data_IF_499719733631
#
_entry.id   IF_499719733631
#
_cell.length_a   1.000
_cell.length_b   1.000
_cell.length_c   1.000
_cell.angle_alpha   90.00
_cell.angle_beta   90.00
_cell.angle_gamma   90.00
#
_symmetry.space_group_name_H-M   'P 1'
#
loop_
_entity.id
_entity.type
_entity.pdbx_description
1 polymer ?
#
# COMPACT_ATOMS: atom_id res chain seq x y z
N UNK A 1 17.97 6.66 -14.23
CA UNK A 1 18.99 7.37 -13.31
C UNK A 1 18.68 8.50 -12.48
N UNK A 2 17.85 9.20 -12.68
CA UNK A 2 17.71 10.17 -11.66
C UNK A 2 16.94 9.87 -10.45
N UNK A 3 15.72 9.28 -10.79
CA UNK A 3 14.69 8.96 -9.65
C UNK A 3 15.68 7.81 -8.80
N UNK A 4 16.60 7.23 -9.08
CA UNK A 4 16.91 6.12 -8.28
C UNK A 4 18.03 6.73 -7.35
N UNK A 5 18.61 7.82 -7.85
CA UNK A 5 19.71 8.19 -6.41
C UNK A 5 18.93 9.05 -5.47
N UNK A 6 17.49 9.55 -5.52
CA UNK A 6 17.02 10.12 -5.21
C UNK A 6 16.39 9.02 -3.71
N UNK A 7 15.51 7.99 -4.67
CA UNK A 7 15.14 6.95 -3.77
C UNK A 7 15.36 6.33 -2.93
N UNK A 8 17.36 6.01 -3.50
CA UNK A 8 18.31 5.36 -2.83
C UNK A 8 18.93 6.29 -1.11
N UNK A 9 18.89 7.86 -1.28
CA UNK A 9 19.33 8.39 -0.26
C UNK A 9 17.95 8.27 0.86
N UNK A 10 16.88 8.43 -0.13
CA UNK A 10 15.78 8.49 1.30
C UNK A 10 15.44 7.42 1.66
N UNK A 11 15.65 6.14 1.45
CA UNK A 11 15.92 4.79 1.95
C UNK A 11 16.53 4.83 2.75
N UNK A 12 17.94 4.74 2.65
CA UNK A 12 18.88 4.87 3.00
C UNK A 12 18.70 5.81 4.90
N UNK A 13 17.99 7.01 4.53
CA UNK A 13 18.06 7.94 5.97
C UNK A 13 16.90 7.29 7.14
N UNK A 14 15.89 6.28 5.95
CA UNK A 14 14.92 5.50 6.28
C UNK A 14 15.10 4.93 7.49
N UNK A 15 16.15 4.19 6.70
CA UNK A 15 17.07 2.80 7.45
C UNK A 15 17.69 2.97 8.67
N UNK A 16 18.91 4.52 8.56
CA UNK A 16 19.41 5.03 9.47
C UNK A 16 18.46 5.08 10.96
N UNK A 17 17.09 6.17 10.35
CA UNK A 17 16.36 6.33 11.18
C UNK A 17 15.97 5.10 12.20
N UNK A 18 15.52 3.76 11.54
CA UNK A 18 14.84 2.76 12.34
C UNK A 18 15.80 2.04 12.86
N UNK A 19 17.07 1.68 13.13
CA UNK A 19 18.29 1.95 13.93
C UNK A 19 17.87 0.17 13.73
N UNK A 20 17.80 -0.93 12.76
CA UNK A 20 17.39 -2.04 12.62
C UNK A 20 16.14 -2.73 12.99
N UNK A 21 14.67 -1.60 13.27
CA UNK A 21 13.29 -2.36 12.93
C UNK A 21 12.90 -2.29 11.57
N UNK A 22 11.96 -3.36 11.53
CA UNK A 22 11.56 -3.65 9.92
C UNK A 22 11.14 -2.45 9.55
N UNK A 23 11.43 -2.02 8.13
CA UNK A 23 10.39 -0.76 7.77
C UNK A 23 9.46 -1.75 6.35
N UNK A 24 8.69 -1.44 6.37
CA UNK A 24 7.39 -2.12 5.04
C UNK A 24 7.60 -0.99 4.31
N UNK A 25 7.95 -1.26 3.17
CA UNK A 25 7.66 -0.59 1.72
C UNK A 25 6.86 -0.87 1.06
N UNK A 26 6.60 -0.13 0.61
CA UNK A 26 5.16 -0.43 -0.39
C UNK A 26 5.73 0.34 -1.77
N UNK A 27 5.56 -0.71 -3.00
CA UNK A 27 6.12 -0.32 -3.99
C UNK A 27 4.91 0.58 -4.67
N UNK A 28 5.12 1.37 -5.90
CA UNK A 28 4.11 2.39 -7.07
C UNK A 28 3.21 2.14 -6.71
N UNK A 29 2.31 2.99 -6.33
CA UNK A 29 0.61 2.20 -6.29
C UNK A 29 -0.08 3.19 -7.10
N UNK A 30 -0.29 4.67 -6.68
CA UNK A 30 -1.53 5.25 -7.69
C UNK A 30 -0.66 5.35 -9.25
N UNK A 31 -1.68 5.68 -9.75
CA UNK A 31 -1.98 5.59 -11.72
C UNK A 31 -1.04 6.88 -12.34
N UNK A 32 -0.16 6.42 -13.41
CA UNK A 32 0.67 7.68 -13.90
C UNK A 32 0.32 8.69 -13.74
N UNK A 33 -1.56 9.28 -14.04
CA UNK A 33 -1.72 10.80 -14.36
C UNK A 33 -2.13 11.71 -13.16
N UNK A 34 -1.99 10.85 -12.27
CA UNK A 34 -1.93 11.39 -10.74
C UNK A 34 -0.39 12.51 -10.61
N UNK A 35 0.60 12.16 -11.29
CA UNK A 35 2.30 12.61 -11.77
C UNK A 35 1.51 13.69 -13.20
N UNK A 36 0.81 13.72 -13.79
CA UNK A 36 0.81 14.90 -14.71
C UNK A 36 -0.01 15.99 -14.30
N UNK A 37 -0.29 17.17 -15.28
CA UNK A 37 -1.02 18.26 -14.71
C UNK A 37 -2.48 17.75 -15.31
N UNK A 38 -3.14 18.47 -14.56
CA UNK A 38 -4.46 18.62 -14.67
C UNK A 38 -4.80 18.76 -16.39
N UNK A 39 -5.48 17.39 -16.50
CA UNK A 39 -6.13 17.23 -17.78
C UNK A 39 -6.86 18.72 -18.42
N UNK A 40 -7.76 19.35 -17.76
CA UNK A 40 -9.00 20.32 -18.27
C UNK A 40 -7.99 21.60 -18.09
N UNK A 41 -7.07 21.46 -17.28
CA UNK A 41 -5.97 22.79 -17.32
C UNK A 41 -5.63 23.12 -18.58
N UNK A 42 -4.37 21.68 -18.43
CA UNK A 42 -3.58 21.21 -19.78
C UNK A 42 -4.26 21.72 -21.06
N UNK A 43 -5.02 20.89 -21.41
CA UNK A 43 -6.61 21.06 -22.31
C UNK A 43 -6.33 22.58 -22.95
N UNK A 44 -7.00 23.35 -21.81
CA UNK A 44 -7.43 24.98 -21.90
C UNK A 44 -5.84 25.20 -22.60
N UNK A 45 -4.94 25.39 -21.37
CA UNK A 45 -3.94 25.87 -21.92
C UNK A 45 -3.44 25.95 -23.48
N UNK A 46 -3.57 24.48 -24.09
CA UNK A 46 -3.13 24.00 -25.28
C UNK A 46 -4.34 24.91 -26.16
N UNK A 47 -5.18 24.85 -26.15
CA UNK A 47 -6.35 25.67 -26.84
C UNK A 47 -5.87 27.19 -27.21
N UNK A 48 -5.56 27.95 -26.43
CA UNK A 48 -5.45 29.05 -25.70
C UNK A 48 -3.92 29.22 -26.77
N UNK A 49 -2.99 28.44 -26.35
CA UNK A 49 -1.96 28.52 -27.21
C UNK A 49 -2.10 28.41 -28.86
N UNK A 50 -2.78 27.65 -28.99
CA UNK A 50 -2.76 27.32 -30.42
C UNK A 50 -3.78 28.64 -31.14
N UNK A 51 -4.74 28.96 -30.50
CA UNK A 51 -5.74 30.35 -30.94
C UNK A 51 -4.97 31.92 -30.94
N UNK A 52 -3.69 31.78 -30.06
CA UNK A 52 -2.89 32.76 -30.07
C UNK A 52 -1.40 32.25 -30.88
N UNK A 53 -1.62 31.64 -31.88
CA UNK A 53 -0.44 31.44 -32.52
C UNK A 53 0.88 30.58 -32.00
N UNK A 54 0.73 30.94 -30.96
CA UNK A 54 1.74 29.56 -30.09
C UNK A 54 1.76 27.72 -30.51
N UNK A 55 2.45 27.21 -30.46
CA UNK A 55 2.91 25.95 -30.51
C UNK A 55 3.92 25.45 -29.71
N UNK A 56 3.57 24.76 -28.88
CA UNK A 56 4.33 24.35 -27.99
C UNK A 56 4.15 22.81 -28.02
N UNK A 57 5.26 21.99 -28.74
CA UNK A 57 5.10 20.20 -29.09
C UNK A 57 5.51 19.58 -27.80
N UNK A 58 5.92 19.69 -26.46
CA UNK A 58 6.20 19.42 -25.79
C UNK A 58 4.73 19.67 -24.86
N UNK A 59 4.05 20.82 -24.80
CA UNK A 59 2.95 20.36 -23.99
C UNK A 59 1.63 19.96 -24.69
N UNK A 60 1.88 19.84 -26.49
CA UNK A 60 0.74 18.61 -26.91
C UNK A 60 0.99 17.27 -26.68
N UNK A 61 2.09 16.90 -26.52
CA UNK A 61 2.61 15.77 -26.21
C UNK A 61 2.36 15.16 -24.81
N UNK A 62 2.40 16.89 -23.92
CA UNK A 62 1.77 15.75 -22.35
C UNK A 62 0.49 15.98 -22.24
N UNK A 63 -0.50 17.01 -23.40
CA UNK A 63 -1.83 16.38 -23.26
C UNK A 63 -2.15 14.93 -23.80
N UNK A 64 -1.49 14.81 -25.33
CA UNK A 64 -1.96 13.48 -25.44
C UNK A 64 -1.50 12.30 -24.48
N UNK A 65 -0.56 12.76 -23.90
CA UNK A 65 0.20 11.34 -22.40
C UNK A 65 -1.14 11.54 -21.63
N UNK A 66 -1.76 12.64 -20.78
CA UNK A 66 -2.46 12.77 -20.04
C UNK A 66 -3.95 12.30 -20.35
N UNK A 67 -4.39 12.65 -21.75
CA UNK A 67 -5.80 11.97 -22.82
C UNK A 67 -5.53 10.38 -22.62
N UNK A 68 -4.41 10.08 -22.99
CA UNK A 68 -4.39 8.43 -23.22
C UNK A 68 -4.09 7.77 -21.83
N UNK A 69 -3.40 7.77 -20.47
CA UNK A 69 -3.69 7.66 -19.34
C UNK A 69 -4.86 8.14 -18.46
N UNK A 70 -6.16 8.80 -19.03
CA UNK A 70 -7.15 9.30 -18.31
C UNK A 70 -8.21 7.95 -17.87
N UNK A 71 -8.31 7.90 -17.19
CA UNK A 71 -9.31 6.72 -16.49
C UNK A 71 -10.45 7.32 -15.60
N UNK A 72 -12.01 6.53 -16.38
CA UNK A 72 -13.28 6.47 -15.60
C UNK A 72 -12.90 6.25 -14.14
N UNK A 73 -12.32 5.16 -13.65
CA UNK A 73 -12.50 4.77 -12.16
C UNK A 73 -11.18 4.73 -11.95
N UNK A 74 -9.81 5.83 -11.28
CA UNK A 74 -8.82 5.44 -11.66
C UNK A 74 -8.34 4.27 -10.42
N UNK A 75 -9.23 4.44 -8.98
CA UNK A 75 -9.06 3.62 -8.25
C UNK A 75 -9.41 2.55 -8.30
N UNK A 76 -9.80 1.64 -9.56
CA UNK A 76 -9.83 0.74 -10.11
C UNK A 76 -8.85 0.29 -11.00
N UNK A 77 -8.40 1.07 -11.99
CA UNK A 77 -7.01 1.48 -13.04
C UNK A 77 -6.20 0.81 -13.32
N UNK A 78 -5.69 0.93 -13.70
CA UNK A 78 -4.06 0.70 -13.85
C UNK A 78 -3.01 1.17 -13.00
N UNK A 79 -2.82 0.46 -12.36
CA UNK A 79 -2.27 1.11 -10.64
C UNK A 79 -1.66 -0.18 -10.10
N UNK A 80 -0.82 0.14 -8.95
CA UNK A 80 -0.11 -0.97 -8.29
C UNK A 80 0.13 -2.20 -8.84
N UNK A 81 0.40 -3.54 -8.31
CA UNK A 81 0.34 -4.33 -9.17
C UNK A 81 0.39 -4.53 -10.58
N UNK A 82 -0.71 -3.87 -11.32
CA UNK A 82 -1.01 -4.31 -12.64
C UNK A 82 -0.02 -3.20 -13.46
N UNK A 83 0.38 -1.60 -12.96
CA UNK A 83 0.91 -1.08 -13.27
C UNK A 83 2.71 -1.67 -13.31
N UNK A 84 3.14 -2.00 -12.49
CA UNK A 84 4.19 -2.78 -11.89
C UNK A 84 4.49 -3.92 -13.17
N UNK A 85 3.37 -4.58 -13.62
CA UNK A 85 3.35 -6.06 -14.45
C UNK A 85 3.63 -5.00 -16.03
N UNK A 86 3.04 -3.98 -15.98
CA UNK A 86 2.95 -3.07 -17.27
C UNK A 86 4.47 -2.90 -17.51
N UNK A 87 5.09 -2.02 -16.64
CA UNK A 87 6.17 -1.38 -16.48
C UNK A 87 7.03 -1.80 -15.43
N UNK A 88 7.78 -3.20 -15.80
CA UNK A 88 8.57 -3.90 -15.08
C UNK A 88 9.64 -2.93 -14.08
N UNK A 89 9.95 -1.85 -15.38
CA UNK A 89 11.51 -1.48 -15.00
C UNK A 89 11.20 -0.26 -13.49
N UNK A 90 10.05 -0.29 -13.51
CA UNK A 90 9.72 0.23 -12.12
C UNK A 90 10.12 -0.43 -10.82
N UNK A 91 9.40 -1.52 -11.06
CA UNK A 91 9.63 -2.61 -9.94
C UNK A 91 11.48 -2.81 -9.93
N UNK A 92 12.11 -3.03 -10.91
CA UNK A 92 13.37 -2.84 -10.82
C UNK A 92 13.98 -2.01 -10.04
N UNK A 93 13.72 -0.22 -10.67
CA UNK A 93 13.89 0.91 -9.94
C UNK A 93 14.15 1.06 -8.55
N UNK A 94 12.78 0.48 -8.19
CA UNK A 94 12.28 0.48 -6.09
C UNK A 94 12.92 -0.18 -5.49
N UNK A 95 12.93 -1.52 -6.05
CA UNK A 95 13.61 -2.62 -5.48
C UNK A 95 15.39 -2.49 -5.32
N UNK A 96 15.57 -1.61 -6.56
CA UNK A 96 17.21 -1.48 -6.47
C UNK A 96 17.46 -0.14 -5.48
N UNK A 97 16.95 0.77 -5.39
CA UNK A 97 16.59 1.77 -4.69
C UNK A 97 16.71 1.52 -3.26
N UNK A 98 16.02 0.57 -2.49
CA UNK A 98 15.34 -0.10 -1.24
C UNK A 98 16.71 -0.46 -0.93
N UNK A 99 17.03 -1.73 -1.57
CA UNK A 99 17.77 -2.90 -1.24
C UNK A 99 19.81 -2.06 -1.59
N UNK A 100 20.05 -1.05 -2.15
CA UNK A 100 21.05 -0.27 -1.99
C UNK A 100 20.97 1.35 -0.81
N UNK A 101 20.38 1.22 -0.65
CA UNK A 101 19.73 2.08 0.67
C UNK A 101 19.98 1.09 1.71
N UNK A 102 19.56 -0.34 2.19
CA UNK A 102 19.70 -0.94 2.85
C UNK A 102 21.24 -1.20 3.11
N UNK A 103 21.62 -1.76 1.91
CA UNK A 103 23.67 -1.82 1.53
C UNK A 103 24.12 -1.23 2.01
N UNK A 104 24.06 0.41 1.60
CA UNK A 104 24.63 1.42 2.60
C UNK A 104 24.86 1.64 4.01
N UNK A 105 23.31 1.38 4.63
CA UNK A 105 23.57 1.49 6.36
C UNK A 105 24.33 0.23 6.93
N UNK A 106 24.09 -1.19 6.51
CA UNK A 106 24.42 -2.65 6.66
C UNK A 106 26.72 -2.31 6.40
N UNK A 107 26.85 -1.65 5.61
CA UNK A 107 28.34 -1.51 5.35
C UNK A 107 28.42 -0.44 6.04
N UNK A 108 27.91 0.30 6.51
CA UNK A 108 28.31 1.27 7.72
C UNK A 108 28.50 0.37 8.80
N UNK A 109 27.99 -0.76 9.02
CA UNK A 109 27.81 -1.01 10.52
C UNK A 109 26.36 -0.93 11.19
N UNK A 110 25.48 -0.53 10.59
CA UNK A 110 24.43 -0.71 11.56
C UNK A 110 23.30 -1.88 10.73
N UNK A 111 22.14 -1.83 11.31
CA UNK A 111 21.06 -2.96 10.46
C UNK A 111 20.00 -1.95 10.38
N UNK A 112 19.96 -3.03 8.83
CA UNK A 112 18.67 -2.74 7.82
C UNK A 112 17.63 -4.00 7.82
N UNK A 113 16.47 -3.97 7.95
CA UNK A 113 15.44 -4.86 7.78
C UNK A 113 14.34 -4.23 6.47
N UNK A 114 14.28 -4.53 5.43
CA UNK A 114 13.58 -3.97 4.46
C UNK A 114 12.40 -5.06 4.02
N UNK A 115 11.15 -4.56 4.22
CA UNK A 115 10.19 -5.54 4.04
C UNK A 115 9.31 -5.09 2.79
N UNK A 116 9.63 -5.45 1.19
CA UNK A 116 9.03 -5.15 -0.05
C UNK A 116 7.76 -5.58 0.03
N UNK A 117 6.83 -4.20 0.03
CA UNK A 117 5.53 -5.12 0.01
C UNK A 117 4.34 -4.55 -1.33
N UNK A 118 3.71 -5.66 -2.21
CA UNK A 118 3.29 -5.08 -2.92
C UNK A 118 1.41 -4.48 -3.42
N UNK A 119 1.46 -3.80 -3.63
CA UNK A 119 -0.02 -3.53 -3.48
C UNK A 119 -0.67 -3.89 -4.42
N UNK A 120 -2.48 -3.55 -3.99
CA UNK A 120 -3.69 -4.03 -5.06
C UNK A 120 -3.74 -5.68 -5.70
N UNK A 121 -3.15 -6.56 -4.98
CA UNK A 121 -2.85 -7.89 -5.53
C UNK A 121 -3.90 -9.00 -5.49
N UNK A 122 -5.14 -9.16 -6.47
CA UNK A 122 -5.85 -9.94 -6.32
C UNK A 122 -6.01 -11.63 -7.20
N UNK A 123 -4.65 -11.78 -7.37
CA UNK A 123 -4.12 -13.31 -7.98
C UNK A 123 -2.99 -13.36 -7.52
N UNK A 124 -2.53 -14.68 -7.33
CA UNK A 124 -1.00 -15.09 -6.75
C UNK A 124 -0.30 -15.10 -8.42
N UNK A 125 -0.95 -15.59 -9.50
CA UNK A 125 0.03 -14.86 -10.56
C UNK A 125 0.63 -13.31 -10.55
N UNK A 126 -0.06 -12.51 -10.45
CA UNK A 126 0.62 -11.66 -10.20
C UNK A 126 1.91 -10.75 -9.50
N UNK A 127 1.20 -11.92 -8.40
CA UNK A 127 2.97 -11.64 -7.22
C UNK A 127 3.70 -12.41 -7.69
N UNK A 128 3.65 -13.60 -8.10
CA UNK A 128 4.35 -14.46 -8.93
C UNK A 128 5.76 -13.94 -9.68
N UNK A 129 4.58 -12.72 -10.47
CA UNK A 129 5.47 -12.34 -11.92
C UNK A 129 6.21 -10.96 -11.29
N UNK A 130 5.69 -10.66 -10.39
CA UNK A 130 6.46 -9.72 -9.85
C UNK A 130 7.85 -9.91 -9.02
N UNK A 131 7.51 -11.15 -7.94
CA UNK A 131 8.74 -11.58 -7.04
C UNK A 131 9.62 -11.92 -8.07
N UNK A 132 9.44 -12.31 -9.43
CA UNK A 132 10.60 -12.86 -10.42
C UNK A 132 11.61 -11.87 -10.71
N UNK A 133 10.68 -10.59 -11.03
CA UNK A 133 11.88 -9.06 -11.53
C UNK A 133 12.58 -8.66 -9.97
N UNK A 134 12.15 -9.00 -9.41
CA UNK A 134 12.23 -8.61 -7.79
C UNK A 134 13.77 -9.17 -7.06
N UNK A 135 13.67 -10.57 -7.32
CA UNK A 135 14.42 -11.75 -6.92
C UNK A 135 15.80 -11.75 -7.79
N UNK A 136 15.57 -11.51 -8.91
CA UNK A 136 16.55 -10.96 -10.12
C UNK A 136 17.29 -9.65 -10.21
N UNK A 137 16.76 -8.15 -9.65
CA UNK A 137 17.07 -7.30 -9.14
C UNK A 137 18.14 -7.34 -7.50
N UNK A 138 17.26 -7.88 -7.03
CA UNK A 138 17.74 -8.18 -5.41
C UNK A 138 19.18 -9.05 -5.75
N UNK A 139 19.12 -10.16 -6.25
CA UNK A 139 20.66 -10.93 -6.49
C UNK A 139 21.49 -9.64 -6.84
N UNK A 140 21.37 -9.34 -8.34
CA UNK A 140 21.99 -8.11 -8.98
C UNK A 140 23.18 -7.32 -8.13
N UNK A 141 21.73 -6.46 -7.51
CA UNK A 141 22.13 -5.45 -5.83
C UNK A 141 23.04 -6.03 -4.96
N UNK A 142 22.68 -7.06 -4.68
CA UNK A 142 23.78 -7.91 -3.48
C UNK A 142 25.13 -8.59 -4.07
N UNK A 143 25.33 -8.75 -5.30
CA UNK A 143 26.51 -9.42 -6.07
C UNK A 143 26.74 -8.00 -6.68
N UNK A 144 26.75 -6.58 -7.01
CA UNK A 144 27.59 -5.29 -7.11
C UNK A 144 27.82 -4.64 -5.64
N UNK A 145 26.98 -5.28 -4.80
CA UNK A 145 27.16 -4.28 -3.48
C UNK A 145 28.65 -5.12 -2.68
N UNK A 146 28.31 -6.94 -2.91
CA UNK A 146 28.90 -7.55 -2.47
C UNK A 146 29.15 -7.50 -0.45
N UNK A 147 27.08 -7.89 -0.38
CA UNK A 147 26.60 -7.81 1.31
C UNK A 147 25.43 -8.24 0.76
N UNK A 148 25.33 -9.20 1.56
CA UNK A 148 24.34 -9.63 1.45
C UNK A 148 23.00 -8.66 2.73
N UNK A 149 22.23 -8.66 1.61
CA UNK A 149 20.77 -7.94 2.60
C UNK A 149 20.04 -8.70 2.40
N UNK A 150 19.39 -8.96 4.39
CA UNK A 150 18.03 -9.84 4.37
C UNK A 150 17.02 -8.93 3.98
N UNK A 151 16.13 -9.27 3.02
CA UNK A 151 14.47 -8.50 3.02
C UNK A 151 13.45 -9.51 3.09
N UNK A 152 12.14 -9.16 3.36
CA UNK A 152 11.22 -9.98 2.97
C UNK A 152 10.59 -9.93 2.05
N UNK A 153 9.38 -10.72 1.22
CA UNK A 153 8.58 -10.14 0.28
C UNK A 153 7.30 -10.64 0.69
N UNK A 154 6.00 -9.68 0.44
CA UNK A 154 5.00 -9.74 0.98
C UNK A 154 3.82 -8.54 -0.16
N UNK A 155 2.85 -8.55 0.87
CA UNK A 155 1.51 -7.91 -0.30
C UNK A 155 0.60 -7.16 0.94
N UNK A 156 0.24 -6.00 -0.01
CA UNK A 156 -1.23 -5.65 0.89
C UNK A 156 -2.58 -6.93 0.71
N UNK A 157 -3.18 -7.03 1.22
CA UNK A 157 -4.52 -7.45 1.07
C UNK A 157 -5.55 -6.80 1.40
N UNK A 158 -6.02 -5.88 0.22
CA UNK A 158 -6.99 -4.81 -0.16
C UNK A 158 -7.67 -4.96 -1.46
N UNK A 159 -7.65 -6.14 -2.40
CA UNK A 159 -8.87 -6.84 -3.09
C UNK A 159 -9.62 -7.54 -2.49
N UNK A 160 -10.81 -7.75 -2.55
CA UNK A 160 -11.59 -8.99 -2.00
C UNK A 160 -11.45 -10.30 -2.65
N UNK A 161 -11.23 -10.32 -3.75
CA UNK A 161 -10.75 -11.15 -4.29
C UNK A 161 -9.27 -12.05 -3.59
N UNK A 162 -8.28 -11.20 -3.49
CA UNK A 162 -6.88 -11.33 -2.93
C UNK A 162 -7.09 -11.88 -1.25
N UNK A 163 -8.42 -11.39 -0.39
CA UNK A 163 -8.83 -11.75 0.76
C UNK A 163 -9.49 -13.48 0.91
N UNK A 164 -9.91 -13.58 -0.52
CA UNK A 164 -10.87 -14.67 -0.85
C UNK A 164 -9.80 -16.06 -0.93
N UNK A 165 -9.14 -15.69 -1.72
CA UNK A 165 -7.63 -16.59 -2.42
C UNK A 165 -6.28 -16.47 -1.48
N UNK A 166 -6.87 -16.24 0.09
CA UNK A 166 -5.25 -15.75 0.89
C UNK A 166 -4.31 -16.76 0.81
N UNK A 167 -4.99 -18.33 0.74
CA UNK A 167 -4.04 -19.28 0.86
C UNK A 167 -3.11 -19.21 -0.65
N UNK A 168 -3.41 -18.98 -1.56
CA UNK A 168 -2.88 -19.50 -2.65
C UNK A 168 -1.74 -18.73 -2.33
N UNK A 169 -1.81 -16.92 -2.10
CA UNK A 169 -0.78 -16.02 -1.84
C UNK A 169 -0.08 -16.18 -1.02
N UNK A 170 -0.11 -16.49 0.30
CA UNK A 170 0.32 -17.25 1.40
C UNK A 170 1.49 -17.93 0.41
N UNK A 171 1.54 -18.60 -0.53
CA UNK A 171 2.26 -19.63 -0.89
C UNK A 171 3.38 -18.91 -1.45
N UNK A 172 3.45 -17.45 -1.92
CA UNK A 172 4.53 -16.67 -1.96
C UNK A 172 4.96 -15.49 -1.31
N UNK A 173 4.28 -15.03 -0.27
CA UNK A 173 4.02 -13.78 0.57
C UNK A 173 4.47 -14.63 1.69
N UNK A 174 5.82 -13.83 2.25
CA UNK A 174 5.80 -14.02 3.85
C UNK A 174 5.48 -13.10 4.87
N UNK A 175 4.52 -11.85 4.46
CA UNK A 175 3.77 -11.24 5.36
C UNK A 175 2.18 -10.69 4.18
N UNK A 176 1.30 -10.51 5.32
CA UNK A 176 0.70 -9.53 4.72
C UNK A 176 0.15 -8.07 5.29
N UNK A 177 -0.33 -7.29 4.68
CA UNK A 177 -0.75 -5.67 4.99
C UNK A 177 -1.96 -5.78 4.73
N UNK A 178 -3.24 -5.41 5.50
CA UNK A 178 -4.99 -5.08 5.39
C UNK A 178 -4.44 -3.48 4.86
N UNK A 179 -4.17 -3.09 3.56
CA UNK A 179 -4.95 -1.98 3.42
C UNK A 179 -6.78 -1.85 3.26
N UNK A 180 -7.04 -1.88 4.41
CA UNK A 180 -8.22 -1.91 5.14
C UNK A 180 -9.31 -0.66 4.09
N UNK A 181 -8.05 0.38 3.70
CA UNK A 181 -9.20 1.59 2.78
C UNK A 181 -9.66 1.32 1.75
N UNK A 182 -8.94 0.61 1.21
CA UNK A 182 -9.15 0.36 -0.26
C UNK A 182 -10.23 -0.87 -0.33
N UNK A 183 -9.80 -1.76 0.56
CA UNK A 183 -10.89 -2.99 1.17
C UNK A 183 -12.11 -2.62 1.67
N UNK A 184 -12.34 -1.41 2.01
CA UNK A 184 -13.55 -0.95 2.16
C UNK A 184 -13.96 -0.56 1.82
N UNK A 185 -13.76 0.08 0.48
CA UNK A 185 -13.97 1.04 -0.78
C UNK A 185 -14.44 -0.14 -1.84
N UNK A 186 -13.64 -1.53 -1.50
CA UNK A 186 -14.22 -2.49 -2.94
C UNK A 186 -15.50 -3.29 -2.34
N UNK A 187 -15.45 -3.48 -1.13
CA UNK A 187 -16.65 -3.95 -0.21
C UNK A 187 -17.64 -3.53 0.00
N UNK A 188 -17.87 -2.50 0.26
CA UNK A 188 -18.81 -1.26 0.07
C UNK A 188 -19.34 -0.85 -1.39
N UNK A 189 -18.15 -1.26 -1.98
CA UNK A 189 -18.89 -0.01 -3.42
C UNK A 189 -18.93 1.23 -3.00
N UNK A 190 -17.96 1.90 -1.93
CA UNK A 190 -17.89 3.23 -2.09
C UNK A 190 -16.68 3.76 -2.33
N UNK A 191 -16.61 4.73 -3.29
CA UNK A 191 -15.62 5.97 -3.33
C UNK A 191 -15.75 6.50 -2.26
N UNK A 192 -14.36 6.65 -1.82
CA UNK A 192 -13.81 7.89 -0.82
C UNK A 192 -14.02 8.79 -0.97
N UNK A 193 -13.26 9.45 -2.14
CA UNK A 193 -13.57 10.62 -2.34
C UNK A 193 -14.98 11.40 -2.49
N UNK A 194 -15.98 10.25 -3.08
CA UNK A 194 -17.50 10.73 -2.77
C UNK A 194 -18.26 10.45 -2.07
N UNK A 195 -18.19 9.74 -1.06
CA UNK A 195 -18.98 8.79 0.17
C UNK A 195 -19.20 10.24 0.61
N UNK A 196 -18.56 10.79 1.24
CA UNK A 196 -18.94 12.10 2.27
C UNK A 196 -20.15 12.90 2.23
N UNK A 197 -20.48 12.78 0.37
CA UNK A 197 -21.90 13.48 -0.03
C UNK A 197 -23.31 12.57 0.51
N UNK A 198 -23.14 11.43 0.72
CA UNK A 198 -24.06 10.56 1.40
C UNK A 198 -23.33 9.62 2.85
N UNK A 199 -22.67 9.51 3.16
CA UNK A 199 -22.42 8.87 4.48
C UNK A 199 -22.98 9.25 5.64
N UNK A 200 -22.82 10.90 5.71
CA UNK A 200 -23.31 11.23 6.72
C UNK A 200 -25.34 11.26 7.25
N UNK A 201 -25.70 11.61 6.14
CA UNK A 201 -27.39 10.93 5.92
C UNK A 201 -27.54 9.79 6.32
N UNK A 202 -26.59 8.69 5.94
CA UNK A 202 -26.65 7.29 6.34
C UNK A 202 -26.28 7.18 7.95
N UNK A 203 -25.21 7.43 8.29
CA UNK A 203 -24.92 7.60 9.79
C UNK A 203 -26.61 8.31 10.67
N UNK A 204 -26.85 9.33 10.40
CA UNK A 204 -27.92 10.26 11.00
C UNK A 204 -29.13 9.14 11.25
N UNK A 205 -29.45 8.50 9.82
CA UNK A 205 -30.29 7.79 9.66
C UNK A 205 -30.37 6.27 10.58
N UNK A 206 -29.43 6.01 11.01
CA UNK A 206 -28.80 5.25 11.62
C UNK A 206 -28.95 3.46 10.71
N UNK A 207 -28.59 4.16 9.48
CA UNK A 207 -28.27 2.58 8.24
C UNK A 207 -27.13 2.43 8.35
N UNK A 208 -26.14 2.91 9.01
CA UNK A 208 -24.74 2.33 9.34
C UNK A 208 -24.51 3.07 10.90
N UNK A 209 -23.67 2.03 11.56
CA UNK A 209 -23.52 2.72 12.68
C UNK A 209 -22.87 3.62 12.97
N UNK A 210 -21.76 3.83 11.83
CA UNK A 210 -20.64 4.84 11.84
C UNK A 210 -20.47 4.37 10.22
N UNK A 211 -18.96 5.99 10.59
CA UNK A 211 -18.01 5.49 8.82
C UNK A 211 -17.33 4.62 8.92
N UNK A 212 -17.63 3.50 7.87
CA UNK A 212 -16.68 2.23 7.49
C UNK A 212 -15.36 2.55 7.23
N UNK A 213 -14.68 4.13 6.85
CA UNK A 213 -13.35 4.94 6.67
C UNK A 213 -12.72 5.29 7.86
N UNK A 214 -13.69 5.45 9.27
CA UNK A 214 -13.14 5.66 10.09
C UNK A 214 -12.91 4.78 11.18
N UNK A 215 -13.58 3.30 11.30
CA UNK A 215 -13.91 2.48 12.22
C UNK A 215 -14.31 1.37 11.42
N UNK A 216 -13.57 0.08 11.60
CA UNK A 216 -13.71 -1.21 10.98
C UNK A 216 -14.95 -1.81 10.85
N UNK A 217 -15.73 -1.60 9.72
CA UNK A 217 -16.92 -2.59 9.41
C UNK A 217 -16.43 -3.96 9.63
N UNK A 218 -16.80 -4.70 11.09
CA UNK A 218 -16.10 -5.83 11.26
C UNK A 218 -17.29 -7.02 11.21
N UNK A 219 -18.39 -6.55 10.28
CA UNK A 219 -19.31 -7.53 9.67
C UNK A 219 -19.06 -7.91 8.25
N UNK A 220 -18.87 -7.12 7.52
CA UNK A 220 -18.32 -7.22 6.02
C UNK A 220 -16.72 -7.33 5.81
N UNK A 221 -15.96 -6.37 6.12
CA UNK A 221 -14.82 -5.76 5.86
C UNK A 221 -13.89 -6.80 6.49
N UNK A 222 -14.22 -6.85 7.75
CA UNK A 222 -13.60 -7.40 8.98
C UNK A 222 -13.92 -9.38 8.92
N UNK A 223 -15.20 -9.95 7.88
CA UNK A 223 -14.72 -11.15 8.03
C UNK A 223 -14.13 -11.22 6.55
N UNK A 224 -14.13 -10.26 5.82
CA UNK A 224 -12.87 -10.82 4.38
C UNK A 224 -11.40 -10.56 5.28
N UNK A 225 -11.14 -10.07 6.04
CA UNK A 225 -9.75 -10.09 6.89
C UNK A 225 -9.48 -11.40 7.66
N UNK A 226 -10.74 -11.66 8.62
CA UNK A 226 -10.44 -13.52 8.81
C UNK A 226 -11.12 -14.24 7.96
N UNK A 227 -11.57 -14.61 6.84
CA UNK A 227 -10.98 -15.39 6.24
C UNK A 227 -9.67 -15.56 5.55
N UNK A 228 -9.07 -14.05 4.92
CA UNK A 228 -7.76 -13.85 4.84
C UNK A 228 -6.92 -14.74 5.66
N UNK A 229 -7.09 -14.54 6.92
CA UNK A 229 -6.34 -14.69 7.98
C UNK A 229 -6.15 -16.59 8.19
N UNK A 230 -7.08 -16.62 8.35
CA UNK A 230 -7.68 -18.27 8.58
C UNK A 230 -7.02 -18.87 6.98
N UNK A 231 -7.15 -18.65 5.75
CA UNK A 231 -6.37 -19.48 5.03
C UNK A 231 -5.41 -19.00 4.85
N UNK A 232 -4.84 -18.35 4.95
CA UNK A 232 -2.84 -18.04 4.81
C UNK A 232 -1.79 -18.36 6.16
N UNK A 233 -3.14 -18.46 7.20
CA UNK A 233 -2.36 -19.74 8.26
C UNK A 233 -1.99 -21.26 8.09
N UNK A 234 -3.11 -21.84 7.22
CA UNK A 234 -3.09 -22.82 6.74
C UNK A 234 -2.22 -23.94 6.12
N UNK A 235 -1.33 -22.30 5.21
CA UNK A 235 -0.09 -22.61 4.21
C UNK A 235 1.13 -21.67 4.79
N UNK A 236 0.96 -20.98 5.66
CA UNK A 236 2.30 -20.55 6.37
C UNK A 236 1.84 -20.09 8.10
N UNK A 237 1.80 -20.73 8.80
CA UNK A 237 0.96 -20.99 10.37
C UNK A 237 2.21 -19.61 11.00
N UNK A 238 3.05 -19.05 10.46
CA UNK A 238 3.86 -17.82 11.74
C UNK A 238 3.91 -16.65 10.35
N UNK A 239 3.01 -16.67 9.44
CA UNK A 239 3.06 -15.54 8.60
C UNK A 239 2.65 -14.02 9.45
N UNK A 240 3.42 -13.40 9.07
CA UNK A 240 2.90 -11.93 9.54
C UNK A 240 1.93 -10.88 9.16
N UNK A 241 1.15 -10.77 10.20
CA UNK A 241 0.04 -10.44 9.67
C UNK A 241 -0.04 -8.97 10.31
N UNK A 242 -0.77 -7.83 9.81
CA UNK A 242 -0.32 -6.45 9.88
C UNK A 242 -1.80 -6.09 9.97
N UNK A 243 -2.11 -4.31 10.02
CA UNK A 243 -2.97 -3.55 9.27
C UNK A 243 -1.95 -2.34 9.03
N UNK A 244 -2.06 -1.46 8.20
CA UNK A 244 -1.61 -0.22 7.39
C UNK A 244 -2.99 0.84 7.22
N UNK A 245 -3.60 1.97 7.51
CA UNK A 245 -4.22 3.18 7.20
C UNK A 245 -4.64 3.76 8.04
N UNK A 246 -5.78 4.11 8.11
CA UNK A 246 -6.42 4.98 8.97
C UNK A 246 -7.71 3.85 10.40
N UNK A 247 -7.39 2.93 9.80
CA UNK A 247 -8.10 1.66 10.96
C UNK A 247 -7.20 1.74 11.89
N UNK A 248 -6.04 1.48 11.95
CA UNK A 248 -4.64 1.03 12.71
C UNK A 248 -4.70 2.09 13.70
N UNK A 249 -5.07 3.07 13.99
CA UNK A 249 -4.99 3.95 14.44
C UNK A 249 -6.30 4.46 15.65
N UNK A 250 -7.44 3.82 14.92
CA UNK A 250 -9.18 3.61 15.63
C UNK A 250 -9.01 2.81 16.93
N UNK A 251 -9.10 3.18 18.45
CA UNK A 251 -9.11 2.16 19.39
C UNK A 251 -9.90 0.92 18.99
N UNK A 252 -11.35 1.47 18.30
CA UNK A 252 -12.17 -0.02 18.14
C UNK A 252 -11.74 -1.51 16.89
N UNK A 253 -11.22 -0.49 16.42
CA UNK A 253 -10.61 -1.51 15.05
C UNK A 253 -9.22 -1.91 15.59
N UNK A 254 -8.69 -1.57 16.47
CA UNK A 254 -7.22 -2.30 17.20
C UNK A 254 -7.77 -3.02 17.83
N UNK A 255 -8.84 -2.99 18.65
CA UNK A 255 -9.32 -4.08 19.53
C UNK A 255 -9.65 -5.39 18.75
N UNK A 256 -10.91 -5.18 17.33
CA UNK A 256 -11.15 -5.82 16.59
C UNK A 256 -9.99 -6.50 16.00
N UNK A 257 -8.66 -5.85 15.32
CA UNK A 257 -7.36 -6.56 15.22
C UNK A 257 -6.91 -7.49 15.57
N UNK A 258 -7.05 -7.54 17.73
CA UNK A 258 -6.25 -8.07 18.00
C UNK A 258 -7.05 -9.73 18.45
N UNK A 259 -8.14 -9.23 18.17
CA UNK A 259 -9.69 -10.27 18.30
C UNK A 259 -9.47 -11.61 16.96
N UNK A 260 -8.84 -10.54 15.76
CA UNK A 260 -8.50 -11.54 14.80
C UNK A 260 -7.20 -12.15 14.90
N UNK A 261 -5.94 -11.87 15.68
CA UNK A 261 -4.64 -12.23 15.69
C UNK A 261 -4.04 -11.59 14.44
N UNK A 262 -4.13 -10.35 14.28
CA UNK A 262 -3.02 -9.64 13.87
C UNK A 262 -2.08 -9.67 14.56
N UNK A 263 -0.68 -9.70 14.18
CA UNK A 263 0.50 -9.53 14.75
C UNK A 263 0.71 -8.12 15.06
N UNK A 264 0.51 -7.07 14.27
CA UNK A 264 0.93 -5.67 14.31
C UNK A 264 -0.40 -4.45 13.77
N UNK A 265 -0.38 -3.43 14.07
CA UNK A 265 -1.09 -2.19 13.66
C UNK A 265 -0.64 -0.82 13.39
N UNK A 266 -0.46 -0.80 11.83
CA UNK A 266 0.66 0.21 11.97
C UNK A 266 -0.22 1.92 11.57
N UNK A 267 0.07 2.81 11.84
CA UNK A 267 -0.69 4.14 11.78
C UNK A 267 0.17 5.56 11.74
N UNK A 268 -0.18 6.49 11.11
CA UNK A 268 0.15 7.81 11.80
C UNK A 268 0.56 7.98 12.59
N UNK A 269 2.01 8.81 13.15
CA UNK A 269 2.74 8.89 14.08
C UNK A 269 2.14 9.32 15.05
N UNK A 270 1.49 10.29 14.94
CA UNK A 270 0.53 11.32 16.22
C UNK A 270 -0.86 9.95 17.10
N UNK A 271 -0.96 8.76 16.07
CA UNK A 271 -2.36 7.94 16.41
C UNK A 271 -0.70 6.80 17.01
N UNK A 272 0.01 7.03 17.22
CA UNK A 272 0.89 5.85 17.75
C UNK A 272 0.77 5.64 19.24
N UNK A 273 0.30 6.47 20.02
CA UNK A 273 0.06 6.75 21.54
C UNK A 273 -1.29 6.09 21.59
N UNK A 274 -2.29 5.99 21.19
CA UNK A 274 -3.62 5.55 20.96
C UNK A 274 -3.62 4.10 20.70
N UNK A 275 -3.15 3.60 19.34
CA UNK A 275 -3.05 2.44 19.23
C UNK A 275 -2.27 1.93 20.27
N UNK A 276 -1.04 2.38 20.72
CA UNK A 276 -0.50 1.49 21.98
C UNK A 276 -1.50 1.27 23.03
N UNK A 277 -2.11 2.16 23.46
CA UNK A 277 -2.99 2.05 24.59
C UNK A 277 -4.36 1.26 24.01
N UNK A 278 -5.26 1.52 23.17
CA UNK A 278 -6.30 0.68 22.68
C UNK A 278 -5.63 -0.91 22.86
N UNK A 279 -4.09 -1.09 22.15
CA UNK A 279 -3.91 -2.81 22.09
C UNK A 279 -3.35 -3.44 23.19
N UNK A 280 -3.30 -2.38 24.40
CA UNK A 280 -3.01 -2.98 25.56
C UNK A 280 -4.38 -3.11 26.37
N UNK A 281 -5.19 -2.07 26.23
CA UNK A 281 -6.84 -2.66 27.02
C UNK A 281 -7.58 -3.65 25.64
N UNK A 282 -7.26 -3.67 24.84
CA UNK A 282 -7.53 -5.40 23.88
C UNK A 282 -6.81 -6.28 24.75
N UNK A 283 -5.52 -6.29 24.68
CA UNK A 283 -4.83 -7.62 25.82
C UNK A 283 -5.30 -7.70 26.99
N UNK A 284 -6.14 -6.28 28.15
CA UNK A 284 -6.13 -6.76 29.34
C UNK A 284 -8.05 -7.03 29.44
N UNK A 285 -8.63 -7.52 27.99
CA UNK A 285 -9.55 -7.95 27.87
C UNK A 285 -10.88 -6.60 28.54
N UNK A 286 -10.60 -5.59 28.30
CA UNK A 286 -11.08 -3.97 28.54
C UNK A 286 -11.44 -3.75 27.19
N UNK A 287 -12.33 -3.82 26.98
CA UNK A 287 -13.36 -2.83 26.03
C UNK A 287 -13.27 -1.56 25.70
N UNK A 288 -12.55 -1.15 24.49
CA UNK A 288 -13.16 0.26 24.85
C UNK A 288 -14.13 1.13 25.42
N UNK A 289 -13.79 1.84 26.37
CA UNK A 289 -14.95 3.13 26.86
C UNK A 289 -15.13 3.70 26.54
N UNK A 290 -16.63 3.57 26.28
CA UNK A 290 -17.72 4.70 25.39
C UNK A 290 -17.41 5.83 26.00
N UNK A 291 -17.12 6.70 26.32
CA UNK A 291 -17.57 8.15 26.31
C UNK A 291 -18.04 9.17 25.87
#
# INVERSE_FOLDING_TARGET
>A
AQLLDFQREDFKGIFEALEGKPATIRLIDPPLHEFLPNLTELASEVAVDKATGKIDDDKETMLRAAESMHEINPMLGLRGVRLSIVYPEIVAMQVRAILEGAAAVIKAGGKAVPEIMIPLVGHINELTTIKVELEKTAKAVQEEQGVEIPYSFGTMIEVPRGALTADEIAVEAEFFSFGTNDLTQMTFGFSRDDSDKFLKPYVERKILPGDPFESIDRKGVGQLMQIAIDKAKTVRPNIKLGICGEHGGDPASVVFCHEIGLNYVSCSPFRVPIARLAAAQAALGKGVSDK
#
